data_IF_267134554335
#
_entry.id   IF_267134554335
#
_cell.length_a   1.000
_cell.length_b   1.000
_cell.length_c   1.000
_cell.angle_alpha   90.00
_cell.angle_beta   90.00
_cell.angle_gamma   90.00
#
_symmetry.space_group_name_H-M   'P 1'
#
loop_
_entity.id
_entity.type
_entity.pdbx_description
1 polymer ?
#
# COMPACT_ATOMS: atom_id res chain seq x y z
N UNK A 1 -31.31 -28.58 22.22
CA UNK A 1 -29.97 -28.21 22.32
C UNK A 1 -29.24 -27.95 20.57
N UNK A 2 -29.85 -28.12 19.97
CA UNK A 2 -29.45 -27.53 18.55
C UNK A 2 -29.09 -25.81 18.29
N UNK A 3 -29.92 -25.04 19.28
CA UNK A 3 -29.91 -23.60 18.46
C UNK A 3 -28.36 -22.84 18.73
N UNK A 4 -27.48 -23.63 19.64
CA UNK A 4 -26.12 -22.79 19.98
C UNK A 4 -25.42 -23.11 19.31
N UNK A 5 -25.37 -24.43 18.43
CA UNK A 5 -24.42 -24.69 17.66
C UNK A 5 -24.91 -24.19 16.03
N UNK A 6 -25.79 -23.63 16.23
CA UNK A 6 -26.01 -23.07 14.85
C UNK A 6 -25.90 -21.85 14.77
N UNK A 7 -25.62 -20.77 15.97
CA UNK A 7 -25.03 -19.68 16.57
C UNK A 7 -23.51 -19.75 16.46
N UNK A 8 -22.76 -20.39 16.82
CA UNK A 8 -21.38 -20.58 16.45
C UNK A 8 -20.79 -20.93 15.21
N UNK A 9 -21.53 -21.62 14.45
CA UNK A 9 -21.03 -21.49 13.19
C UNK A 9 -21.59 -20.47 11.92
N UNK A 10 -22.22 -19.95 12.25
CA UNK A 10 -22.65 -18.72 11.13
C UNK A 10 -21.79 -17.15 11.65
N UNK A 11 -21.24 -17.33 12.69
CA UNK A 11 -20.19 -16.51 13.50
C UNK A 11 -18.72 -16.29 12.98
N UNK A 12 -18.38 -17.68 12.68
CA UNK A 12 -17.18 -17.55 12.07
C UNK A 12 -16.54 -17.71 10.42
N UNK A 13 -17.87 -17.13 9.55
CA UNK A 13 -17.88 -16.89 7.88
C UNK A 13 -17.81 -15.55 7.77
N UNK A 14 -18.31 -14.80 8.83
CA UNK A 14 -18.14 -13.05 8.65
C UNK A 14 -16.37 -12.28 8.69
N UNK A 15 -15.63 -13.34 8.99
CA UNK A 15 -14.32 -13.15 9.15
C UNK A 15 -13.00 -12.82 7.91
N UNK A 16 -13.62 -13.59 6.79
CA UNK A 16 -13.34 -13.20 5.57
C UNK A 16 -12.43 -11.86 5.38
N UNK A 17 -11.86 -11.17 5.87
CA UNK A 17 -11.30 -9.96 5.97
C UNK A 17 -10.94 -9.36 4.62
N UNK A 18 -11.24 -8.98 3.73
CA UNK A 18 -11.14 -8.39 2.37
C UNK A 18 -9.81 -7.50 2.31
N UNK A 19 -9.18 -8.74 1.90
CA UNK A 19 -7.91 -8.17 1.84
C UNK A 19 -7.47 -7.05 0.83
N UNK A 20 -7.85 -5.62 1.37
CA UNK A 20 -7.75 -4.45 0.82
C UNK A 20 -6.05 -4.19 0.68
N UNK A 21 -5.85 -4.52 -0.62
CA UNK A 21 -4.71 -3.74 -0.73
C UNK A 21 -4.31 -1.96 -0.80
N UNK A 22 -3.70 -2.11 0.82
CA UNK A 22 -3.71 -0.59 1.46
C UNK A 22 -2.08 -0.52 1.03
N UNK A 23 -1.54 1.26 0.30
CA UNK A 23 -0.34 1.71 0.62
C UNK A 23 0.25 1.01 1.65
N UNK A 24 1.72 0.48 1.04
CA UNK A 24 2.62 0.53 2.02
C UNK A 24 3.26 1.36 2.86
N UNK A 25 3.29 1.62 4.41
CA UNK A 25 3.53 2.45 5.19
C UNK A 25 4.72 3.16 4.64
N UNK A 26 5.00 4.65 4.90
CA UNK A 26 5.65 5.28 4.09
C UNK A 26 6.84 5.79 4.66
N UNK A 27 8.01 5.05 4.77
CA UNK A 27 9.21 5.17 5.42
C UNK A 27 10.52 5.97 4.68
N UNK A 28 10.47 7.16 4.39
CA UNK A 28 11.27 8.01 3.57
C UNK A 28 13.19 8.20 4.56
N UNK A 29 13.54 6.73 4.26
CA UNK A 29 14.88 6.16 4.82
C UNK A 29 15.06 5.31 3.90
N UNK A 30 16.43 5.10 4.20
CA UNK A 30 17.30 4.29 3.16
C UNK A 30 17.20 3.17 3.69
N UNK A 31 16.93 1.98 2.93
CA UNK A 31 16.19 1.18 3.08
C UNK A 31 14.84 1.09 3.41
N UNK A 32 13.56 2.22 3.13
CA UNK A 32 12.24 2.17 3.52
C UNK A 32 11.67 2.46 1.85
N UNK A 33 10.31 2.63 2.13
CA UNK A 33 9.47 2.90 0.71
C UNK A 33 8.98 4.21 0.97
N UNK A 34 9.31 5.11 -0.25
CA UNK A 34 8.59 6.28 -0.43
C UNK A 34 7.07 6.60 -1.34
N UNK A 35 6.32 6.86 -0.33
CA UNK A 35 4.79 6.94 -0.72
C UNK A 35 4.55 8.37 -1.07
N UNK A 36 4.56 9.12 -2.28
CA UNK A 36 4.69 10.11 -2.93
C UNK A 36 3.42 10.71 -3.78
N UNK A 37 2.58 11.54 -2.85
CA UNK A 37 1.03 12.07 -3.88
C UNK A 37 1.58 12.60 -5.69
N UNK A 38 0.51 12.32 -6.35
CA UNK A 38 0.89 12.71 -7.37
C UNK A 38 -0.33 13.45 -7.68
N UNK A 39 -0.06 14.58 -9.06
CA UNK A 39 -1.14 15.07 -9.26
C UNK A 39 -1.76 14.57 -10.50
N UNK A 40 -3.27 14.04 -11.02
CA UNK A 40 -3.86 13.30 -11.98
C UNK A 40 -3.16 13.25 -13.50
N UNK A 41 -2.55 14.08 -13.60
CA UNK A 41 -1.77 14.34 -15.47
C UNK A 41 -0.53 13.48 -15.24
N UNK A 42 0.29 13.32 -14.32
CA UNK A 42 1.33 12.54 -14.04
C UNK A 42 1.39 11.16 -14.68
N UNK A 43 1.28 10.26 -15.91
CA UNK A 43 1.68 9.32 -16.18
C UNK A 43 2.62 8.32 -16.22
N UNK A 44 3.69 9.12 -15.78
CA UNK A 44 5.19 8.23 -15.75
C UNK A 44 5.89 9.16 -14.74
N UNK A 45 6.57 8.12 -13.43
CA UNK A 45 7.50 8.78 -12.58
C UNK A 45 8.62 7.39 -13.11
N UNK A 46 9.82 8.17 -12.70
CA UNK A 46 11.54 7.56 -12.11
C UNK A 46 11.97 8.28 -10.90
N UNK A 47 12.99 6.89 -10.77
CA UNK A 47 13.78 7.04 -9.64
C UNK A 47 14.97 6.02 -10.06
N UNK A 48 16.13 7.23 -10.22
CA UNK A 48 18.03 7.15 -10.84
C UNK A 48 17.30 6.04 -11.77
N UNK A 49 17.05 6.90 -12.82
CA UNK A 49 16.20 6.02 -14.76
C UNK A 49 15.41 4.97 -14.24
N UNK A 50 15.05 4.76 -13.25
CA UNK A 50 13.93 3.47 -13.13
C UNK A 50 12.56 3.50 -13.15
N UNK A 51 11.83 2.87 -13.75
CA UNK A 51 10.15 3.50 -13.55
C UNK A 51 9.75 3.20 -12.54
N UNK A 52 8.96 3.60 -11.88
CA UNK A 52 8.26 3.91 -10.50
C UNK A 52 6.71 3.45 -10.68
N UNK A 53 6.70 3.05 -9.78
CA UNK A 53 5.17 2.14 -9.51
C UNK A 53 4.21 3.72 -9.22
N UNK A 54 2.97 3.57 -10.17
CA UNK A 54 2.23 4.64 -9.64
C UNK A 54 0.82 3.50 -9.25
N UNK A 55 0.18 3.80 -7.97
CA UNK A 55 -0.88 3.48 -7.59
C UNK A 55 -1.91 4.23 -7.30
N UNK A 56 -3.05 4.17 -6.99
CA UNK A 56 -4.07 5.20 -6.60
C UNK A 56 -4.84 4.49 -5.61
N UNK A 57 -5.39 4.96 -4.81
CA UNK A 57 -6.46 5.03 -3.44
C UNK A 57 -7.21 5.80 -3.19
N UNK A 58 -8.37 5.34 -3.36
CA UNK A 58 -9.48 6.44 -3.26
C UNK A 58 -9.14 7.50 -4.95
N UNK A 59 -9.28 8.57 -4.84
CA UNK A 59 -9.17 9.67 -5.78
C UNK A 59 -7.54 9.98 -6.08
N UNK A 60 -6.86 9.69 -4.93
CA UNK A 60 -5.45 10.16 -4.93
C UNK A 60 -4.44 9.23 -5.78
N UNK A 61 -3.44 9.34 -6.31
CA UNK A 61 -2.44 8.98 -6.93
C UNK A 61 -1.42 9.15 -6.31
N UNK A 62 -0.18 8.14 -6.26
CA UNK A 62 0.64 7.99 -5.62
C UNK A 62 2.12 7.21 -6.47
N UNK A 63 3.48 7.56 -6.14
CA UNK A 63 4.19 6.81 -6.99
C UNK A 63 4.83 6.61 -5.35
N UNK A 64 4.87 4.78 -5.68
CA UNK A 64 5.68 3.93 -4.40
C UNK A 64 6.66 3.44 -5.36
N UNK A 65 7.71 3.83 -4.21
CA UNK A 65 8.78 3.64 -4.83
C UNK A 65 10.23 2.86 -3.56
N UNK A 66 10.87 1.70 -3.43
CA UNK A 66 11.71 1.60 -2.86
C UNK A 66 13.10 2.60 -2.65
N UNK A 67 13.19 3.13 -1.30
CA UNK A 67 14.91 3.99 -1.67
C UNK A 67 15.86 2.95 -0.90
N UNK A 68 16.68 2.93 -2.06
CA UNK A 68 17.97 1.84 -1.69
C UNK A 68 18.67 2.10 -0.39
N UNK A 69 19.20 1.03 0.21
CA UNK A 69 20.08 1.22 1.58
C UNK A 69 21.31 2.47 1.03
N UNK A 70 22.16 2.53 -0.02
CA UNK A 70 22.47 2.67 -0.05
C UNK A 70 22.71 4.53 -0.81
N UNK A 71 21.25 4.93 -0.46
CA UNK A 71 21.09 6.21 -0.23
C UNK A 71 21.44 7.03 0.85
N UNK A 72 22.17 7.79 0.01
CA UNK A 72 22.61 8.80 0.93
C UNK A 72 21.23 10.06 1.41
N UNK A 73 21.73 10.28 2.80
CA UNK A 73 20.50 10.94 3.96
C UNK A 73 20.61 12.21 3.09
N UNK A 74 19.23 13.10 2.90
CA UNK A 74 19.00 14.01 1.88
C UNK A 74 20.18 15.22 2.94
N UNK A 75 20.46 16.56 2.24
CA UNK A 75 20.79 17.58 2.96
C UNK A 75 19.90 18.59 3.19
#
# INVERSE_FOLDING_TARGET
>A
MHFKHIILTTTCLFTSALAIAQLPQDSRRPGGIAVVPLSTDITQVTFQQKPVLISQEGQQRYAVLGIPLSTPIGS
#
